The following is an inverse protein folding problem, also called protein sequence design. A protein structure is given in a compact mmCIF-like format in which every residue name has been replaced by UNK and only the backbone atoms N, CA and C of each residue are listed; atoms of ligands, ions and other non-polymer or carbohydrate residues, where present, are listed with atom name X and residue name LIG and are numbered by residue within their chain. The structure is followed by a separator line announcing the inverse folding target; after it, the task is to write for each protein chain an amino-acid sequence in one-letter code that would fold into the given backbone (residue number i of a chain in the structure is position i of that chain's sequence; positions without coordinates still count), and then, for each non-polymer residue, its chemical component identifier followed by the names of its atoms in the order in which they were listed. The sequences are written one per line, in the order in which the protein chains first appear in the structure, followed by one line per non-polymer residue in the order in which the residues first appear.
data_IF_580012111664
#
_entry.id   IF_580012111664
#
_cell.length_a   1.000
_cell.length_b   1.000
_cell.length_c   1.000
_cell.angle_alpha   90.00
_cell.angle_beta   90.00
_cell.angle_gamma   90.00
#
_symmetry.space_group_name_H-M   'P 1'
#
loop_
_entity.id
_entity.type
_entity.pdbx_description
1 polymer ?
#
# COMPACT_ATOMS: atom_id res chain seq x y z
N UNK A 1 -30.93 20.46 -22.84
CA UNK A 1 -31.22 18.36 -22.91
C UNK A 1 -29.59 18.40 -22.52
N UNK A 2 -29.81 17.71 -21.21
CA UNK A 2 -28.65 16.95 -20.86
C UNK A 2 -28.20 15.67 -21.38
N UNK A 3 -27.41 14.99 -22.36
CA UNK A 3 -27.14 14.03 -22.96
C UNK A 3 -26.64 13.23 -21.66
N UNK A 4 -27.04 12.78 -20.61
CA UNK A 4 -26.49 11.45 -20.06
C UNK A 4 -26.22 10.55 -20.64
N UNK A 5 -24.68 10.37 -21.16
CA UNK A 5 -23.93 8.99 -21.54
C UNK A 5 -24.26 8.40 -20.74
N UNK A 6 -24.90 7.14 -21.04
CA UNK A 6 -24.84 6.28 -19.94
C UNK A 6 -23.47 5.52 -20.31
N UNK A 7 -22.46 5.26 -19.08
CA UNK A 7 -21.12 4.78 -19.16
C UNK A 7 -21.38 3.21 -20.20
N UNK A 8 -20.75 2.89 -21.32
CA UNK A 8 -21.12 1.60 -22.19
C UNK A 8 -20.82 0.50 -20.86
N UNK A 9 -21.42 -0.06 -21.26
CA UNK A 9 -21.06 -1.50 -20.17
C UNK A 9 -19.78 -2.11 -19.81
N UNK A 10 -19.40 -2.17 -20.96
CA UNK A 10 -17.71 -2.65 -21.15
C UNK A 10 -16.54 -1.51 -20.75
N UNK A 11 -17.10 -0.56 -20.84
CA UNK A 11 -16.70 0.84 -19.68
C UNK A 11 -16.52 0.88 -18.08
N UNK A 12 -18.04 0.77 -17.68
CA UNK A 12 -17.66 0.46 -16.46
C UNK A 12 -17.63 -1.02 -15.72
N UNK A 13 -16.92 -2.20 -16.38
CA UNK A 13 -16.62 -3.13 -16.03
C UNK A 13 -14.87 -3.00 -16.12
N UNK A 14 -14.51 -2.04 -16.84
CA UNK A 14 -13.18 -1.63 -17.19
C UNK A 14 -12.72 -1.15 -15.93
N UNK A 15 -13.45 0.13 -15.98
CA UNK A 15 -13.16 0.87 -14.64
C UNK A 15 -13.50 0.08 -13.12
N UNK A 16 -14.39 -0.78 -12.84
CA UNK A 16 -14.40 -1.85 -11.99
C UNK A 16 -13.01 -2.81 -11.78
N UNK A 17 -12.08 -3.27 -12.85
CA UNK A 17 -11.05 -4.01 -13.17
C UNK A 17 -10.06 -3.13 -12.79
N UNK A 18 -9.70 -1.73 -13.08
CA UNK A 18 -8.70 -0.95 -12.79
C UNK A 18 -8.91 -0.49 -11.32
N UNK A 19 -9.92 -0.14 -10.76
CA UNK A 19 -10.42 0.29 -9.29
C UNK A 19 -9.95 -1.03 -8.44
N UNK A 20 -9.96 -2.17 -8.52
CA UNK A 20 -9.62 -3.45 -8.28
C UNK A 20 -8.50 -3.43 -8.00
N UNK A 21 -7.88 -3.65 -9.38
CA UNK A 21 -6.36 -3.78 -9.83
C UNK A 21 -5.31 -2.71 -8.61
N UNK A 22 -5.89 -0.89 -8.50
CA UNK A 22 -5.48 -0.28 -7.75
C UNK A 22 -5.17 -0.68 -6.25
N UNK A 23 -6.78 -1.08 -5.73
CA UNK A 23 -7.02 -1.04 -4.33
C UNK A 23 -6.05 -2.43 -4.10
N UNK A 24 -6.20 -3.45 -4.61
CA UNK A 24 -4.91 -4.58 -4.18
C UNK A 24 -3.39 -4.20 -4.60
N UNK A 25 -3.19 -3.42 -5.26
CA UNK A 25 -1.98 -2.75 -5.41
C UNK A 25 -1.42 -1.84 -3.96
N UNK A 26 -2.37 -1.27 -3.95
CA UNK A 26 -1.86 0.13 -2.74
C UNK A 26 -2.08 -1.04 -1.57
N UNK A 27 -2.84 -2.31 -1.24
CA UNK A 27 -2.79 -3.04 -0.20
C UNK A 27 -1.89 -3.76 -0.03
N UNK A 28 -1.19 -4.62 -1.27
CA UNK A 28 -0.08 -5.18 -1.44
C UNK A 28 1.25 -4.91 -1.08
N UNK A 29 1.23 -3.47 -1.99
CA UNK A 29 2.66 -3.02 -1.91
C UNK A 29 3.00 -1.62 -0.82
N UNK A 30 1.56 -1.95 0.14
CA UNK A 30 1.48 -1.61 1.53
C UNK A 30 2.28 -2.03 2.82
N UNK A 31 1.64 -3.25 2.66
CA UNK A 31 1.79 -4.69 3.27
C UNK A 31 3.53 -4.83 3.30
N UNK A 32 3.93 -4.90 1.91
CA UNK A 32 4.96 -5.02 1.82
C UNK A 32 6.31 -4.34 2.11
N UNK A 33 6.18 -3.34 2.04
CA UNK A 33 6.97 -2.05 2.59
C UNK A 33 6.75 -1.93 4.34
N UNK A 34 5.61 -2.13 4.72
CA UNK A 34 5.22 -2.43 6.07
C UNK A 34 6.55 -3.54 6.90
N UNK A 35 6.37 -4.80 5.99
CA UNK A 35 7.08 -5.70 6.40
C UNK A 35 8.16 -5.56 6.12
N UNK A 36 8.69 -4.63 5.11
CA UNK A 36 10.10 -4.40 5.06
C UNK A 36 10.99 -3.40 6.24
N UNK A 37 9.83 -2.86 6.24
CA UNK A 37 10.16 -1.63 6.97
C UNK A 37 9.95 -2.22 8.91
N UNK A 38 9.27 -2.89 8.96
CA UNK A 38 9.06 -4.01 10.67
C UNK A 38 10.41 -4.77 10.52
N UNK A 39 10.86 -5.31 9.77
CA UNK A 39 12.44 -5.84 9.51
C UNK A 39 13.69 -5.07 9.70
N UNK A 40 13.53 -3.57 9.20
CA UNK A 40 14.68 -2.72 9.25
C UNK A 40 14.34 -2.28 10.47
N UNK A 41 13.56 -2.23 11.46
CA UNK A 41 13.79 -1.49 12.74
C UNK A 41 13.22 -2.34 13.81
N UNK A 42 12.77 -4.09 13.59
CA UNK A 42 12.93 -4.66 15.11
C UNK A 42 13.73 -5.95 14.84
N UNK A 43 14.35 -6.17 13.57
CA UNK A 43 15.49 -7.14 13.46
C UNK A 43 16.81 -6.69 13.24
N UNK A 44 17.74 -7.30 14.40
CA UNK A 44 19.20 -7.02 14.40
C UNK A 44 19.26 -7.50 13.11
N UNK A 45 20.30 -6.74 12.25
CA UNK A 45 21.27 -7.36 11.07
C UNK A 45 22.16 -8.57 11.03
N UNK A 46 22.76 -9.30 10.56
CA UNK A 46 23.98 -9.98 10.65
C UNK A 46 25.02 -9.63 10.07
N UNK A 47 26.06 -8.34 11.23
CA UNK A 47 27.11 -7.83 10.82
C UNK A 47 28.36 -9.26 10.34
N UNK A 48 28.05 -10.49 9.38
CA UNK A 48 28.73 -11.51 9.27
C UNK A 48 29.95 -10.56 8.25
N UNK A 49 30.88 -10.36 8.41
CA UNK A 49 32.27 -10.21 7.38
C UNK A 49 32.14 -8.09 7.09
N UNK A 50 31.46 -7.44 7.85
CA UNK A 50 31.55 -6.11 7.61
C UNK A 50 32.45 -5.39 9.18
N UNK A 51 33.29 -4.61 8.72
CA UNK A 51 33.86 -3.45 9.73
C UNK A 51 33.19 -3.28 10.56
N UNK A 52 33.40 -2.84 12.08
CA UNK A 52 32.42 -2.35 12.85
C UNK A 52 31.67 -1.00 12.58
N UNK A 53 32.42 0.21 11.75
CA UNK A 53 32.04 1.47 11.71
C UNK A 53 30.97 0.77 10.47
N UNK A 54 31.21 -0.15 9.42
CA UNK A 54 30.32 -0.31 8.14
C UNK A 54 28.89 -0.75 8.66
N UNK A 55 29.19 -1.98 9.99
CA UNK A 55 27.98 -2.29 10.45
C UNK A 55 26.79 -1.53 11.02
N UNK A 56 27.50 -0.02 12.09
CA UNK A 56 27.13 0.54 12.49
C UNK A 56 26.14 1.67 11.56
N UNK A 57 26.51 2.34 10.37
CA UNK A 57 26.58 2.66 9.66
C UNK A 57 25.12 2.21 8.72
N UNK A 58 25.07 0.89 8.27
CA UNK A 58 24.34 0.11 7.69
C UNK A 58 22.96 0.08 8.51
N UNK A 59 23.47 0.18 9.93
CA UNK A 59 22.23 -0.39 11.35
C UNK A 59 21.08 0.91 11.50
N UNK A 60 21.92 2.05 11.33
CA UNK A 60 21.25 3.36 11.23
C UNK A 60 20.26 3.81 10.40
N UNK A 61 21.17 3.07 9.22
CA UNK A 61 20.65 3.69 7.79
C UNK A 61 19.07 2.59 7.53
N UNK A 62 19.42 1.68 7.95
CA UNK A 62 18.04 0.68 7.93
C UNK A 62 17.00 0.87 9.08
N UNK A 63 17.61 1.39 10.52
CA UNK A 63 16.05 2.07 11.27
C UNK A 63 15.52 3.05 10.19
N UNK A 64 16.46 4.06 9.79
CA UNK A 64 15.84 5.35 9.38
C UNK A 64 15.01 4.95 7.84
N UNK A 65 15.56 4.10 6.82
CA UNK A 65 14.53 3.21 5.81
C UNK A 65 13.72 3.00 6.29
N UNK A 66 13.73 2.12 7.31
CA UNK A 66 12.52 1.47 7.63
C UNK A 66 11.75 2.06 8.52
N UNK A 67 12.07 3.09 9.15
CA UNK A 67 10.82 4.01 9.69
C UNK A 67 9.83 4.43 8.71
N UNK A 68 10.84 5.15 7.79
CA UNK A 68 10.11 5.69 6.28
C UNK A 68 9.38 4.83 5.90
N UNK A 69 9.67 3.54 5.40
CA UNK A 69 8.95 2.30 4.94
C UNK A 69 7.60 2.09 5.69
N UNK A 70 7.74 1.91 7.04
CA UNK A 70 6.37 1.45 7.86
C UNK A 70 5.72 2.73 7.79
N UNK A 71 5.88 4.05 7.56
CA UNK A 71 4.75 5.33 7.74
C UNK A 71 4.74 5.26 5.98
N UNK A 72 5.50 4.87 5.33
CA UNK A 72 4.60 4.63 3.81
C UNK A 72 4.07 3.62 3.66
N UNK A 73 3.84 2.70 3.69
CA UNK A 73 3.31 1.34 4.17
C UNK A 73 1.96 1.38 4.24
N UNK A 74 2.13 2.35 5.57
CA UNK A 74 1.50 2.07 6.89
C UNK A 74 -0.04 3.29 5.78
N UNK A 75 0.63 4.10 5.41
CA UNK A 75 -0.20 4.88 4.65
C UNK A 75 -1.12 4.86 3.35
N UNK A 76 -0.15 3.61 2.88
CA UNK A 76 -0.95 2.67 1.50
C UNK A 76 -2.17 2.11 1.91
N UNK A 77 -1.80 1.37 2.92
CA UNK A 77 -2.66 0.12 3.54
C UNK A 77 -4.37 1.48 3.67
N UNK A 78 -4.05 2.38 4.64
CA UNK A 78 -5.00 3.20 4.90
C UNK A 78 -5.32 4.09 3.18
N UNK A 79 -4.62 4.27 2.75
CA UNK A 79 -5.42 4.82 1.43
C UNK A 79 -6.45 3.59 0.43
N UNK A 80 -5.74 2.80 0.33
CA UNK A 80 -6.18 1.68 0.05
C UNK A 80 -7.43 1.12 0.51
N UNK A 81 -7.68 1.11 1.67
CA UNK A 81 -8.66 1.15 2.70
C UNK A 81 -9.82 1.91 2.40
N UNK A 82 -9.64 2.89 2.40
CA UNK A 82 -10.59 4.24 2.02
C UNK A 82 -11.07 3.94 0.82
N UNK A 83 -10.32 3.91 -0.42
CA UNK A 83 -10.53 3.19 -1.75
C UNK A 83 -11.40 2.42 -2.10
N UNK A 84 -11.35 1.37 -1.03
CA UNK A 84 -12.10 0.14 -1.20
C UNK A 84 -13.60 0.79 -0.47
N UNK A 85 -13.30 1.24 0.51
CA UNK A 85 -14.68 1.68 1.01
C UNK A 85 -15.30 2.57 -0.06
N UNK A 86 -15.02 3.54 -0.77
CA UNK A 86 -15.83 4.72 -1.34
C UNK A 86 -15.90 3.69 -3.07
N UNK A 87 -15.20 2.38 -3.23
CA UNK A 87 -15.72 2.13 -4.76
C UNK A 87 -16.61 0.67 -4.55
N UNK A 88 -16.89 0.02 -2.65
CA UNK A 88 -17.95 -0.70 -2.82
C UNK A 88 -18.87 -0.51 -2.97
N UNK A 89 -20.04 -1.64 -4.22
CA UNK A 89 -21.18 -0.90 -3.74
C UNK A 89 -21.94 -1.35 -2.69
N UNK A 90 -22.68 0.06 -3.01
CA UNK A 90 -23.76 0.20 -1.55
C UNK A 90 -25.12 -0.85 -1.89
N UNK A 91 -25.31 -1.61 -0.99
CA UNK A 91 -26.29 -2.52 -0.74
C UNK A 91 -27.84 -1.85 -1.11
N UNK A 92 -28.73 -2.10 -1.75
CA UNK A 92 -29.82 -1.11 -1.92
C UNK A 92 -30.46 -0.85 -0.61
N UNK A 93 -31.12 0.35 -0.27
CA UNK A 93 -31.87 0.15 0.72
C UNK A 93 -33.06 -0.40 0.86
N UNK A 94 -33.50 -1.10 2.06
CA UNK A 94 -33.98 -2.11 2.51
C UNK A 94 -35.91 -1.64 2.12
N UNK A 95 -37.07 -1.81 1.38
CA UNK A 95 -38.03 -1.28 1.44
C UNK A 95 -38.70 -1.03 2.90
#
# INVERSE_FOLDING_TARGET
MPMSSLPSSRGATLLRAASLGLVAGLLLGGLALLALGVRGVFLPRDCAGLSLPECQFEQETARDLGRVQTLSGGALIALGSALFALTRPRAPPEP
#
